data_IF_464651363674
#
_entry.id   IF_464651363674
#
_cell.length_a   1.000
_cell.length_b   1.000
_cell.length_c   1.000
_cell.angle_alpha   90.00
_cell.angle_beta   90.00
_cell.angle_gamma   90.00
#
_symmetry.space_group_name_H-M   'P 1'
#
loop_
_entity.id
_entity.type
_entity.pdbx_description
1 polymer ?
#
# COMPACT_ATOMS: atom_id res chain seq x y z
N UNK A 1 -18.32 -11.81 -13.77
CA UNK A 1 -17.78 -10.14 -13.62
C UNK A 1 -17.61 -10.89 -12.07
N UNK A 2 -16.29 -10.76 -11.49
CA UNK A 2 -16.40 -10.97 -10.11
C UNK A 2 -17.82 -10.64 -9.53
N UNK A 3 -18.34 -10.40 -8.18
CA UNK A 3 -18.99 -9.54 -7.65
C UNK A 3 -18.39 -8.62 -6.15
N UNK A 4 -16.82 -9.18 -6.37
CA UNK A 4 -16.03 -8.74 -5.37
C UNK A 4 -14.95 -8.62 -5.59
N UNK A 5 -13.59 -7.49 -4.93
CA UNK A 5 -12.38 -7.59 -5.42
C UNK A 5 -11.63 -8.56 -5.60
N UNK A 6 -10.75 -8.95 -6.19
CA UNK A 6 -9.82 -9.74 -5.89
C UNK A 6 -8.65 -9.19 -5.81
N UNK A 7 -8.03 -9.73 -4.96
CA UNK A 7 -6.53 -9.14 -4.37
C UNK A 7 -5.22 -9.46 -5.52
N UNK A 8 -4.57 -8.20 -5.48
CA UNK A 8 -3.90 -8.32 -7.01
C UNK A 8 -2.56 -9.01 -6.09
N UNK A 9 -1.91 -9.72 -7.05
CA UNK A 9 -0.89 -10.64 -6.75
C UNK A 9 0.72 -9.77 -6.02
N UNK A 10 0.84 -8.56 -7.22
CA UNK A 10 1.74 -7.45 -7.18
C UNK A 10 1.30 -6.59 -7.21
N UNK A 11 1.68 -5.59 -6.15
CA UNK A 11 1.80 -3.93 -6.31
C UNK A 11 2.65 -3.50 -6.28
N UNK A 12 3.06 -2.38 -7.71
CA UNK A 12 4.18 -1.33 -7.88
C UNK A 12 4.03 0.08 -7.08
N UNK A 13 5.18 0.66 -6.02
CA UNK A 13 5.06 1.47 -5.19
C UNK A 13 6.04 1.99 -6.37
N UNK A 14 5.78 3.58 -6.16
CA UNK A 14 6.78 4.81 -6.35
C UNK A 14 7.48 5.29 -4.93
N UNK A 15 8.49 5.17 -4.63
CA UNK A 15 9.32 5.79 -3.65
C UNK A 15 9.57 7.02 -3.32
N UNK A 16 8.33 7.49 -3.15
CA UNK A 16 8.25 9.29 -3.72
C UNK A 16 7.15 9.80 -3.83
N UNK A 17 7.15 11.03 -3.76
CA UNK A 17 6.17 11.93 -4.16
C UNK A 17 6.17 11.68 -5.75
N UNK A 18 4.19 11.59 -6.27
CA UNK A 18 4.50 11.02 -7.47
C UNK A 18 4.93 11.78 -8.94
N UNK A 19 5.49 12.96 -9.00
CA UNK A 19 6.65 13.45 -9.56
C UNK A 19 7.97 13.75 -9.73
N UNK A 20 8.05 12.84 -8.69
CA UNK A 20 9.76 12.72 -8.16
C UNK A 20 10.13 11.92 -9.23
N UNK A 21 11.70 11.81 -9.46
CA UNK A 21 12.69 10.81 -10.12
C UNK A 21 12.72 9.28 -9.30
N UNK A 22 12.13 9.31 -8.17
CA UNK A 22 12.41 8.45 -7.47
C UNK A 22 12.05 6.67 -7.98
N UNK A 23 12.73 5.49 -7.23
CA UNK A 23 12.55 4.33 -8.67
C UNK A 23 11.37 3.73 -7.60
N UNK A 24 10.69 2.83 -8.92
CA UNK A 24 9.32 2.09 -8.50
C UNK A 24 9.94 1.02 -7.81
N UNK A 25 9.30 -0.27 -7.37
CA UNK A 25 9.17 -1.43 -7.11
C UNK A 25 8.27 -2.08 -7.23
N UNK A 26 8.07 -3.42 -7.46
CA UNK A 26 7.03 -4.42 -7.57
C UNK A 26 7.22 -5.57 -6.60
N UNK A 27 6.69 -5.65 -5.29
CA UNK A 27 6.15 -6.15 -4.28
C UNK A 27 5.41 -7.19 -4.42
N UNK A 28 4.86 -7.98 -4.07
CA UNK A 28 3.79 -8.91 -3.46
C UNK A 28 2.97 -7.80 -2.94
N UNK A 29 1.32 -8.23 -2.84
CA UNK A 29 0.37 -7.21 -2.67
C UNK A 29 0.86 -7.52 -0.96
N UNK A 30 0.81 -8.56 -0.22
CA UNK A 30 0.49 -8.97 1.10
C UNK A 30 2.23 -8.63 2.12
N UNK A 31 3.44 -8.39 1.28
CA UNK A 31 4.10 -8.20 1.64
C UNK A 31 3.88 -6.62 2.33
N UNK A 32 3.57 -5.71 0.57
CA UNK A 32 3.07 -4.64 1.07
C UNK A 32 2.70 -4.06 2.05
N UNK A 33 1.18 -4.65 2.33
CA UNK A 33 0.52 -4.59 3.61
C UNK A 33 1.22 -4.48 4.92
N UNK A 34 1.59 -5.92 5.02
CA UNK A 34 2.96 -6.46 6.06
C UNK A 34 3.54 -5.04 6.60
N UNK A 35 4.31 -4.54 5.23
CA UNK A 35 5.49 -3.86 5.74
C UNK A 35 4.85 -2.07 6.08
N UNK A 36 3.79 -1.76 5.03
CA UNK A 36 3.08 -0.53 5.85
C UNK A 36 1.70 -0.50 7.49
N UNK A 37 1.85 -1.21 7.33
CA UNK A 37 1.00 -1.99 9.18
C UNK A 37 2.44 -1.51 10.08
N UNK A 38 3.56 -2.16 9.70
CA UNK A 38 4.39 -2.52 10.79
C UNK A 38 4.95 -0.89 11.03
N UNK A 39 4.83 0.42 9.90
CA UNK A 39 5.29 1.25 10.04
C UNK A 39 3.98 2.60 10.30
N UNK A 40 2.62 2.09 10.29
CA UNK A 40 1.70 3.20 10.86
C UNK A 40 0.90 2.62 12.24
N UNK A 41 1.35 1.67 12.50
CA UNK A 41 0.51 0.60 13.64
C UNK A 41 1.45 0.33 15.17
N UNK A 42 1.24 0.25 15.89
CA UNK A 42 2.23 -0.25 17.19
C UNK A 42 1.07 -1.39 17.58
N UNK A 43 2.07 -2.39 17.52
CA UNK A 43 1.94 -3.94 18.18
C UNK A 43 1.46 -3.70 19.47
N UNK A 44 1.49 -2.93 20.33
CA UNK A 44 0.63 -2.88 21.63
C UNK A 44 -0.92 -2.16 21.70
N UNK A 45 -1.28 -2.20 20.21
CA UNK A 45 -2.89 -1.74 20.19
C UNK A 45 -3.90 -3.09 20.59
N UNK A 46 -4.65 -2.55 20.94
CA UNK A 46 -5.86 -3.61 21.12
C UNK A 46 -6.12 -4.38 19.50
N UNK A 47 -6.15 -5.71 19.94
CA UNK A 47 -6.45 -6.42 18.57
C UNK A 47 -7.85 -6.31 17.55
N UNK A 48 -8.83 -5.71 17.88
CA UNK A 48 -9.42 -5.00 17.39
C UNK A 48 -9.15 -3.66 16.22
N UNK A 49 -8.69 -3.09 17.07
CA UNK A 49 -7.86 -1.66 16.70
C UNK A 49 -6.76 -1.77 15.46
N UNK A 50 -5.99 -3.05 15.50
CA UNK A 50 -5.38 -3.60 14.80
C UNK A 50 -5.65 -3.97 13.71
N UNK A 51 -6.79 -4.85 13.10
CA UNK A 51 -7.53 -5.63 12.51
C UNK A 51 -8.70 -4.42 11.84
N UNK A 52 -8.72 -3.49 12.64
CA UNK A 52 -9.80 -2.37 11.54
C UNK A 52 -8.74 -1.74 10.93
N UNK A 53 -7.44 -1.03 11.58
CA UNK A 53 -7.10 -0.03 10.95
C UNK A 53 -6.15 -0.76 9.28
N UNK A 54 -6.09 -2.36 9.73
CA UNK A 54 -5.30 -2.96 8.69
C UNK A 54 -6.32 -3.03 7.65
N UNK A 55 -7.44 -3.20 7.68
CA UNK A 55 -8.65 -3.70 6.88
C UNK A 55 -8.37 -2.04 6.08
N UNK A 56 -8.45 -1.34 6.62
CA UNK A 56 -8.75 0.06 6.52
C UNK A 56 -7.49 0.21 5.05
N UNK A 57 -6.12 0.00 5.64
CA UNK A 57 -5.08 -0.40 4.71
C UNK A 57 -5.21 -0.99 3.53
N UNK A 58 -5.56 -1.97 3.56
CA UNK A 58 -6.05 -2.80 2.60
C UNK A 58 -7.18 -2.18 1.44
N UNK A 59 -8.29 -1.82 1.56
CA UNK A 59 -9.38 -0.89 1.33
C UNK A 59 -8.43 0.27 0.44
N UNK A 60 -7.65 0.54 1.01
CA UNK A 60 -6.92 1.69 0.24
C UNK A 60 -6.34 1.57 -0.92
N UNK A 61 -5.44 0.76 -0.41
CA UNK A 61 -4.20 0.32 -1.35
C UNK A 61 -5.21 -0.15 -2.73
N UNK A 62 -6.15 -1.03 -2.09
CA UNK A 62 -7.40 -1.90 -3.70
C UNK A 62 -7.76 -0.78 -4.08
N UNK A 63 -8.23 0.46 -3.56
CA UNK A 63 -8.95 1.73 -4.12
C UNK A 63 -7.70 2.18 -5.04
N UNK A 64 -6.51 2.07 -4.80
CA UNK A 64 -5.40 2.73 -5.80
C UNK A 64 -5.25 1.87 -6.90
N UNK A 65 -5.37 0.45 -6.77
CA UNK A 65 -5.31 -0.18 -7.45
C UNK A 65 -6.54 -0.44 -9.03
N UNK A 66 -7.16 -0.64 -8.11
CA UNK A 66 -8.64 -1.06 -9.20
C UNK A 66 -9.12 0.48 -9.83
N UNK A 67 -8.86 1.69 -8.95
CA UNK A 67 -9.70 3.01 -10.26
C UNK A 67 -7.82 3.46 -10.72
N UNK A 68 -6.79 2.50 -10.46
CA UNK A 68 -6.15 3.00 -11.51
C UNK A 68 -5.34 4.41 -10.95
N UNK A 69 -5.96 4.86 -9.65
CA UNK A 69 -5.76 6.11 -10.11
C UNK A 69 -4.53 6.92 -10.31
N UNK A 70 -3.23 6.46 -10.15
CA UNK A 70 -1.90 6.89 -11.08
C UNK A 70 -1.65 6.29 -12.21
N UNK A 71 -2.39 5.21 -12.73
CA UNK A 71 -1.65 4.69 -14.27
C UNK A 71 -2.95 5.65 -14.88
N UNK A 72 -4.18 5.91 -14.78
CA UNK A 72 -5.14 6.80 -15.08
C UNK A 72 -4.55 8.23 -15.52
N UNK A 73 -3.65 8.63 -14.81
CA UNK A 73 -2.72 9.56 -15.10
C UNK A 73 -1.63 9.99 -15.73
N UNK A 74 -1.49 8.89 -16.22
CA UNK A 74 -0.08 8.35 -17.33
C UNK A 74 1.37 8.30 -16.17
N UNK A 75 1.05 7.71 -14.84
CA UNK A 75 2.00 7.09 -14.38
C UNK A 75 2.32 5.68 -14.23
N UNK A 76 3.44 5.04 -13.76
CA UNK A 76 3.52 3.73 -14.36
C UNK A 76 3.96 3.15 -12.95
N UNK A 77 2.68 3.45 -11.95
CA UNK A 77 2.67 2.29 -10.62
C UNK A 77 1.63 2.65 -9.77
N UNK A 78 1.27 2.23 -9.09
CA UNK A 78 -0.19 1.93 -8.05
C UNK A 78 -0.16 2.87 -7.32
N UNK A 79 0.58 2.81 -6.25
CA UNK A 79 0.76 3.48 -5.25
C UNK A 79 2.07 4.32 -4.98
N UNK A 80 2.20 5.54 -3.97
CA UNK A 80 3.60 6.00 -3.69
C UNK A 80 3.91 4.93 -1.99
N UNK A 81 4.74 5.83 -1.78
CA UNK A 81 5.15 5.23 -0.30
C UNK A 81 5.13 6.53 0.80
N UNK A 82 4.49 7.42 -0.03
CA UNK A 82 4.66 8.73 0.90
C UNK A 82 3.34 8.51 2.09
N UNK A 83 3.09 9.56 3.26
CA UNK A 83 2.06 9.32 3.80
C UNK A 83 1.70 10.78 3.51
N UNK A 84 1.97 11.45 2.57
CA UNK A 84 1.49 12.62 2.04
C UNK A 84 0.32 12.39 1.00
N UNK A 85 0.47 11.05 0.46
CA UNK A 85 -0.47 10.83 -0.85
C UNK A 85 -0.99 9.52 -0.38
N UNK A 86 -0.30 8.76 0.20
CA UNK A 86 -0.96 7.32 0.50
C UNK A 86 -0.40 6.88 1.77
N UNK A 87 0.28 5.76 1.62
CA UNK A 87 0.47 4.83 2.62
C UNK A 87 2.25 4.80 2.94
N UNK A 88 2.44 4.87 4.19
CA UNK A 88 3.99 4.45 4.93
C UNK A 88 4.37 3.45 4.36
N UNK A 89 5.04 3.18 2.97
CA UNK A 89 5.81 2.27 2.74
C UNK A 89 7.28 2.43 2.90
N UNK A 90 7.91 1.24 3.31
CA UNK A 90 9.64 1.49 3.37
C UNK A 90 10.61 0.71 3.35
N UNK A 91 10.76 0.21 1.60
CA UNK A 91 11.77 -0.38 1.07
C UNK A 91 12.44 -1.05 1.65
N UNK A 92 12.61 -2.28 2.50
CA UNK A 92 13.73 -3.07 3.30
C UNK A 92 13.49 -2.81 4.59
N UNK A 93 12.60 -2.02 4.65
CA UNK A 93 12.44 -1.77 6.17
C UNK A 93 12.20 -3.17 6.98
N UNK A 94 12.01 -3.19 8.27
CA UNK A 94 11.45 -4.57 9.52
C UNK A 94 10.12 -4.50 9.27
N UNK A 95 9.53 -5.63 9.29
CA UNK A 95 8.29 -6.16 9.40
C UNK A 95 7.77 -6.97 10.61
N UNK A 96 6.35 -6.48 11.29
CA UNK A 96 6.15 -7.45 12.07
C UNK A 96 5.14 -8.69 12.21
N UNK A 97 4.86 -9.38 12.55
CA UNK A 97 4.32 -10.67 12.02
C UNK A 97 3.15 -10.51 12.70
#
# INVERSE_FOLDING_TARGET
MPTYPVVPTFITVHLGLPDSSAPNVTVPFTSYIKNVASHELYPTWPEAALRANIMAQISFALNRVYTEFYRSRGYDFDITSTTQRDQAYVSGGNVFE
#
